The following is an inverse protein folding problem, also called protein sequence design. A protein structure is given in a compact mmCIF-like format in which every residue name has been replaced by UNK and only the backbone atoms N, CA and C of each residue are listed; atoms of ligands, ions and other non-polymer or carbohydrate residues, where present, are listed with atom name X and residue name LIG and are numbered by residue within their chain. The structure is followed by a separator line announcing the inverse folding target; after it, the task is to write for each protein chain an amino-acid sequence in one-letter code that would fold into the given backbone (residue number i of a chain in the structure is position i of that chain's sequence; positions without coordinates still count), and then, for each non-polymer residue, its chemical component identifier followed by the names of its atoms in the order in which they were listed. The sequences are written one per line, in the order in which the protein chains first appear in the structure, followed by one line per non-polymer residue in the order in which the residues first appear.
data_IF_070921474414
#
_entry.id   IF_070921474414
#
_cell.length_a   1.000
_cell.length_b   1.000
_cell.length_c   1.000
_cell.angle_alpha   90.00
_cell.angle_beta   90.00
_cell.angle_gamma   90.00
#
_symmetry.space_group_name_H-M   'P 1'
#
loop_
_entity.id
_entity.type
_entity.pdbx_description
1 polymer ?
#
# COMPACT_ATOMS: atom_id res chain seq x y z
N UNK A 1 -15.09 -16.63 -10.88
CA UNK A 1 -14.98 -18.02 -10.25
C UNK A 1 -14.62 -19.37 -10.95
N UNK A 2 -15.66 -19.43 -11.67
CA UNK A 2 -14.92 -20.99 -13.03
C UNK A 2 -13.71 -19.90 -13.73
N UNK A 3 -13.33 -18.36 -14.80
CA UNK A 3 -12.30 -18.23 -15.32
C UNK A 3 -10.78 -18.28 -14.17
N UNK A 4 -10.87 -18.09 -13.20
CA UNK A 4 -9.94 -18.02 -12.22
C UNK A 4 -9.58 -20.13 -12.15
N UNK A 5 -10.45 -20.75 -11.65
CA UNK A 5 -10.35 -22.20 -12.15
C UNK A 5 -9.67 -22.55 -13.08
N UNK A 6 -9.93 -22.56 -14.48
CA UNK A 6 -9.22 -22.62 -15.74
C UNK A 6 -7.87 -21.68 -15.72
N UNK A 7 -7.59 -20.42 -15.49
CA UNK A 7 -6.40 -19.81 -15.15
C UNK A 7 -5.21 -20.64 -13.84
N UNK A 8 -5.58 -21.01 -13.21
CA UNK A 8 -5.30 -22.04 -12.55
C UNK A 8 -4.90 -23.49 -13.02
N UNK A 9 -5.53 -23.92 -13.24
CA UNK A 9 -5.77 -25.29 -14.42
C UNK A 9 -4.45 -24.90 -15.48
N UNK A 10 -4.90 -23.91 -16.44
CA UNK A 10 -4.12 -23.71 -17.38
C UNK A 10 -2.52 -23.17 -16.75
N UNK A 11 -2.53 -22.44 -15.86
CA UNK A 11 -0.95 -22.20 -15.24
C UNK A 11 -0.24 -23.51 -14.86
N UNK A 12 -1.23 -24.07 -13.97
CA UNK A 12 -0.24 -25.70 -13.81
C UNK A 12 0.30 -26.61 -15.06
N UNK A 13 -0.70 -26.46 -15.71
CA UNK A 13 -0.39 -27.31 -16.88
C UNK A 13 0.98 -26.90 -18.17
N UNK A 14 0.81 -25.08 -18.00
CA UNK A 14 1.39 -24.58 -19.40
C UNK A 14 2.90 -23.92 -19.63
N UNK A 15 3.45 -24.28 -17.87
CA UNK A 15 4.68 -24.02 -17.80
C UNK A 15 5.22 -22.45 -17.65
N UNK A 16 4.34 -21.74 -18.36
CA UNK A 16 4.25 -20.32 -18.41
C UNK A 16 5.34 -19.54 -18.64
N UNK A 17 6.09 -18.89 -20.06
CA UNK A 17 7.13 -17.78 -20.09
C UNK A 17 6.75 -16.66 -19.71
N UNK A 18 7.77 -15.74 -18.99
CA UNK A 18 7.47 -14.47 -17.77
C UNK A 18 6.64 -13.34 -19.32
N UNK A 19 7.25 -13.86 -20.31
CA UNK A 19 6.52 -12.04 -21.29
C UNK A 19 4.93 -12.63 -21.12
N UNK A 20 4.60 -13.82 -21.50
CA UNK A 20 3.35 -13.80 -21.85
C UNK A 20 2.49 -13.58 -20.69
N UNK A 21 3.09 -13.54 -19.52
CA UNK A 21 2.21 -13.52 -17.80
C UNK A 21 2.37 -12.49 -17.79
N UNK A 22 2.99 -10.80 -17.87
CA UNK A 22 3.27 -10.08 -17.93
C UNK A 22 2.06 -9.18 -18.68
N UNK A 23 2.16 -9.82 -20.20
CA UNK A 23 1.15 -9.15 -21.35
C UNK A 23 -0.24 -9.20 -20.73
N UNK A 24 -0.21 -10.86 -20.47
CA UNK A 24 -1.98 -10.95 -19.92
C UNK A 24 -2.26 -10.39 -18.51
N UNK A 25 -1.29 -10.65 -17.39
CA UNK A 25 -2.08 -9.86 -16.18
C UNK A 25 -2.09 -8.30 -15.95
N UNK A 26 -1.46 -7.70 -16.84
CA UNK A 26 -1.47 -5.92 -17.34
C UNK A 26 -3.02 -5.58 -17.48
N UNK A 27 -3.45 -6.62 -18.57
CA UNK A 27 -4.87 -6.37 -19.08
C UNK A 27 -6.33 -6.72 -17.79
N UNK A 28 -5.69 -7.08 -16.88
CA UNK A 28 -6.81 -6.98 -15.69
C UNK A 28 -6.56 -6.37 -14.65
N UNK A 29 -5.72 -5.46 -14.98
CA UNK A 29 -5.39 -3.88 -14.56
C UNK A 29 -7.12 -3.06 -14.36
N UNK A 30 -7.39 -3.28 -16.14
CA UNK A 30 -7.98 -2.27 -16.39
C UNK A 30 -9.57 -2.40 -16.84
N UNK A 31 -10.02 -3.85 -16.17
CA UNK A 31 -11.15 -4.11 -17.01
C UNK A 31 -13.02 -3.56 -16.14
N UNK A 32 -13.28 -2.93 -16.94
CA UNK A 32 -14.07 -2.20 -16.63
C UNK A 32 -15.54 -2.89 -16.20
N UNK A 33 -15.67 -4.30 -16.14
CA UNK A 33 -16.80 -5.13 -16.05
C UNK A 33 -17.72 -5.55 -14.27
N UNK A 34 -17.14 -4.58 -12.94
CA UNK A 34 -16.75 -5.65 -12.14
C UNK A 34 -17.41 -4.32 -10.85
N UNK A 35 -18.75 -4.50 -11.00
CA UNK A 35 -19.88 -3.95 -9.83
C UNK A 35 -19.65 -5.29 -8.40
N UNK A 36 -19.34 -6.21 -8.65
CA UNK A 36 -19.64 -7.52 -7.77
C UNK A 36 -18.22 -7.89 -6.83
N UNK A 37 -17.23 -6.83 -6.50
CA UNK A 37 -16.27 -7.04 -5.89
C UNK A 37 -15.11 -8.61 -6.18
N UNK A 38 -15.21 -9.27 -7.52
CA UNK A 38 -14.69 -10.37 -7.65
C UNK A 38 -13.38 -10.10 -7.69
N UNK A 39 -12.95 -9.08 -8.20
CA UNK A 39 -11.49 -8.98 -8.48
C UNK A 39 -10.68 -8.93 -6.81
N UNK A 40 -10.89 -9.21 -5.76
CA UNK A 40 -10.05 -9.84 -4.38
C UNK A 40 -10.22 -11.56 -4.82
N UNK A 41 -11.05 -11.95 -4.91
CA UNK A 41 -11.18 -13.80 -5.12
C UNK A 41 -10.41 -14.28 -6.27
N UNK A 42 -10.49 -13.30 -7.92
CA UNK A 42 -9.88 -13.52 -8.70
C UNK A 42 -7.72 -13.15 -8.63
N UNK A 43 -7.69 -12.18 -7.75
CA UNK A 43 -6.85 -11.95 -7.13
C UNK A 43 -6.00 -12.82 -6.47
N UNK A 44 -6.60 -13.30 -5.57
CA UNK A 44 -6.09 -14.28 -4.31
C UNK A 44 -6.30 -15.43 -5.54
N UNK A 45 -6.83 -15.97 -6.49
CA UNK A 45 -6.74 -17.34 -7.08
C UNK A 45 -5.27 -17.47 -8.05
N UNK A 46 -5.27 -16.33 -8.62
CA UNK A 46 -3.86 -16.16 -9.57
C UNK A 46 -3.31 -16.41 -9.29
N UNK A 47 -2.60 -15.15 -8.08
CA UNK A 47 -1.45 -15.09 -7.04
C UNK A 47 -1.14 -16.72 -6.31
N UNK A 48 -2.19 -17.43 -5.96
CA UNK A 48 -1.80 -18.70 -5.29
C UNK A 48 -1.72 -19.62 -6.36
N UNK A 49 -1.96 -19.66 -7.44
CA UNK A 49 -1.69 -20.68 -8.70
C UNK A 49 -0.21 -20.47 -9.05
N UNK A 50 -0.11 -18.92 -9.63
CA UNK A 50 1.65 -18.68 -10.06
C UNK A 50 2.71 -18.70 -8.68
N UNK A 51 2.27 -17.98 -7.41
CA UNK A 51 3.49 -18.90 -6.31
C UNK A 51 3.39 -20.40 -6.31
N UNK A 52 2.48 -20.97 -6.43
CA UNK A 52 2.59 -22.41 -6.34
C UNK A 52 3.65 -23.00 -7.82
N UNK A 53 3.08 -22.45 -8.64
CA UNK A 53 3.79 -22.89 -10.48
C UNK A 53 5.12 -22.99 -9.94
N UNK A 54 5.43 -21.89 -9.31
CA UNK A 54 7.19 -21.32 -9.53
C UNK A 54 8.06 -21.99 -8.21
N UNK A 55 7.04 -22.27 -7.11
CA UNK A 55 8.09 -23.06 -5.77
C UNK A 55 9.08 -23.64 -6.00
N UNK A 56 10.12 -23.08 -5.63
CA UNK A 56 11.00 -23.84 -5.37
C UNK A 56 12.52 -23.90 -6.93
N UNK A 57 12.31 -22.25 -7.57
CA UNK A 57 13.03 -22.39 -9.04
C UNK A 57 13.39 -20.58 -8.76
N UNK A 58 14.29 -20.71 -8.45
CA UNK A 58 14.98 -19.46 -8.30
C UNK A 58 15.17 -18.70 -9.23
N UNK A 59 15.03 -18.92 -10.03
CA UNK A 59 15.29 -18.21 -11.47
C UNK A 59 13.42 -17.14 -11.88
N UNK A 60 12.51 -17.86 -11.11
CA UNK A 60 11.47 -17.20 -11.01
C UNK A 60 10.85 -16.29 -9.93
N UNK A 61 11.93 -15.91 -9.17
CA UNK A 61 12.06 -15.37 -8.14
C UNK A 61 11.09 -13.90 -7.90
N UNK A 62 11.52 -13.44 -9.29
CA UNK A 62 10.55 -11.43 -9.37
C UNK A 62 9.19 -11.97 -9.56
N UNK A 63 9.05 -12.76 -10.42
CA UNK A 63 7.31 -13.34 -10.84
C UNK A 63 6.51 -13.85 -9.46
N UNK A 64 7.16 -14.48 -8.82
CA UNK A 64 7.00 -14.87 -7.46
C UNK A 64 6.16 -13.77 -6.17
N UNK A 65 7.00 -12.58 -6.34
CA UNK A 65 7.24 -11.21 -5.94
C UNK A 65 6.02 -10.92 -6.09
N UNK A 66 5.82 -10.49 -7.57
CA UNK A 66 4.55 -9.85 -8.16
C UNK A 66 3.16 -10.72 -7.82
N UNK A 67 3.24 -11.99 -7.97
CA UNK A 67 2.12 -12.57 -7.49
C UNK A 67 1.66 -13.01 -6.18
N UNK A 68 2.48 -12.69 -5.21
CA UNK A 68 2.17 -12.32 -3.39
C UNK A 68 1.92 -10.94 -3.01
N UNK A 69 2.00 -10.10 -4.05
CA UNK A 69 1.80 -8.49 -3.65
C UNK A 69 0.21 -9.03 -4.57
N UNK A 70 -0.01 -9.62 -5.48
CA UNK A 70 -1.72 -9.83 -5.91
C UNK A 70 -2.60 -10.18 -4.47
N UNK A 71 -1.99 -11.57 -4.02
CA UNK A 71 -2.59 -12.34 -2.97
C UNK A 71 -3.03 -12.03 -1.88
N UNK A 72 -1.42 -10.96 -1.50
CA UNK A 72 -1.88 -10.46 -0.14
C UNK A 72 -2.58 -8.93 -0.29
N UNK A 73 -3.05 -8.32 -1.49
CA UNK A 73 -4.39 -7.15 -2.20
C UNK A 73 -5.07 -8.31 -1.65
N UNK A 74 -5.62 -9.31 -2.52
CA UNK A 74 -6.59 -9.76 -2.88
C UNK A 74 -7.19 -10.18 -1.35
N UNK A 75 -6.32 -10.99 -0.02
CA UNK A 75 -6.64 -11.24 0.70
C UNK A 75 -7.34 -10.31 1.81
N UNK A 76 -6.52 -8.78 1.47
CA UNK A 76 -6.60 -7.63 2.22
C UNK A 76 -8.30 -7.45 1.91
N UNK A 77 -8.64 -7.28 0.84
CA UNK A 77 -9.90 -6.81 0.80
C UNK A 77 -11.05 -7.72 0.96
N UNK A 78 -10.67 -8.92 1.12
CA UNK A 78 -11.56 -9.88 1.38
C UNK A 78 -11.54 -10.22 2.74
N UNK A 79 -11.10 -9.05 3.72
CA UNK A 79 -11.39 -9.03 5.52
C UNK A 79 -9.94 -10.26 5.55
N UNK A 80 -9.68 -10.83 5.33
CA UNK A 80 -8.30 -12.08 5.62
C UNK A 80 -6.53 -11.11 5.94
N UNK A 81 -7.31 -10.66 7.12
CA UNK A 81 -5.74 -9.21 7.26
C UNK A 81 -4.85 -10.05 7.90
N UNK A 82 -5.01 -11.14 8.44
CA UNK A 82 -3.72 -11.54 9.03
C UNK A 82 -3.23 -12.86 7.75
N UNK A 83 -3.42 -13.31 6.81
CA UNK A 83 -3.51 -13.90 6.27
C UNK A 83 -2.68 -12.68 5.12
N UNK A 84 -3.27 -11.71 5.00
CA UNK A 84 -2.75 -10.77 4.07
C UNK A 84 -1.03 -10.16 4.77
N UNK A 85 -1.30 -9.85 5.56
CA UNK A 85 -0.05 -10.00 6.66
C UNK A 85 0.96 -10.66 5.98
N UNK A 86 1.02 -12.01 6.62
CA UNK A 86 1.78 -13.37 6.23
C UNK A 86 2.53 -13.44 4.90
N UNK A 87 1.50 -13.05 3.94
CA UNK A 87 2.33 -12.98 2.65
C UNK A 87 2.61 -11.38 2.29
N UNK A 88 2.34 -10.76 2.80
CA UNK A 88 3.48 -9.48 2.36
C UNK A 88 4.31 -9.32 3.12
N UNK A 89 4.46 -9.73 4.31
CA UNK A 89 6.02 -10.03 4.91
C UNK A 89 6.68 -10.89 4.51
N UNK A 90 6.28 -11.88 3.93
CA UNK A 90 7.32 -13.10 2.89
C UNK A 90 7.90 -12.61 1.97
N UNK A 91 7.25 -12.06 1.22
CA UNK A 91 7.10 -10.84 -0.13
C UNK A 91 8.27 -9.49 0.27
N UNK A 92 8.48 -9.15 1.68
CA UNK A 92 9.27 -8.21 1.80
C UNK A 92 10.52 -8.64 1.54
N UNK A 93 10.66 -10.19 2.67
CA UNK A 93 11.55 -10.91 3.12
C UNK A 93 12.69 -11.14 1.66
N UNK A 94 11.80 -11.54 0.52
CA UNK A 94 12.05 -12.29 -0.68
C UNK A 94 12.65 -10.93 -1.54
N UNK A 95 12.28 -9.70 -1.12
CA UNK A 95 12.80 -8.63 -2.06
C UNK A 95 14.09 -8.15 -1.54
N UNK A 96 14.21 -8.44 0.35
CA UNK A 96 15.45 -8.38 0.41
C UNK A 96 16.86 -9.38 0.37
N UNK A 97 15.96 -10.65 0.22
CA UNK A 97 17.04 -11.22 -0.31
C UNK A 97 17.56 -11.13 -1.90
N UNK A 98 16.56 -10.80 -2.96
CA UNK A 98 16.57 -10.07 -4.49
C UNK A 98 17.60 -9.03 -4.07
N UNK A 99 18.16 -8.62 -2.63
CA UNK A 99 18.58 -7.03 -2.55
C UNK A 99 17.68 -5.42 -3.49
N UNK A 100 16.71 -6.15 -4.04
CA UNK A 100 16.13 -4.36 -4.09
C UNK A 100 16.31 -3.65 -3.70
N UNK A 101 16.39 -1.97 -4.33
CA UNK A 101 16.69 -0.94 -3.58
C UNK A 101 15.33 -0.63 -2.97
N UNK A 102 15.62 0.00 -1.35
CA UNK A 102 14.90 0.77 -0.97
C UNK A 102 13.24 1.34 -1.46
N UNK A 103 13.77 1.81 -2.51
CA UNK A 103 12.84 3.20 -3.29
C UNK A 103 11.71 2.03 -3.98
N UNK A 104 11.80 1.02 -4.35
CA UNK A 104 11.52 -0.12 -4.76
C UNK A 104 10.73 -0.84 -4.32
N UNK A 105 10.75 -1.30 -2.81
CA UNK A 105 10.12 -1.68 -1.73
C UNK A 105 9.31 -0.77 -1.24
N UNK A 106 8.94 0.49 -1.33
CA UNK A 106 8.21 1.37 -0.25
C UNK A 106 6.62 1.22 -0.85
N UNK A 107 6.35 0.85 -1.75
CA UNK A 107 5.00 0.42 -2.16
C UNK A 107 4.52 -1.17 -1.12
N UNK A 108 5.41 -2.29 -1.42
CA UNK A 108 5.09 -3.33 -0.30
C UNK A 108 5.31 -2.62 1.01
N UNK A 109 5.90 -1.60 1.50
CA UNK A 109 5.98 -1.23 2.78
C UNK A 109 4.47 -0.64 2.91
N UNK A 110 4.46 0.23 1.93
CA UNK A 110 2.50 0.87 2.42
C UNK A 110 1.66 0.07 2.35
N UNK A 111 1.61 -1.17 1.93
CA UNK A 111 0.70 -2.11 2.09
C UNK A 111 0.88 -2.79 3.58
N UNK A 112 2.03 -2.99 3.73
CA UNK A 112 2.25 -3.60 5.31
C UNK A 112 1.41 -2.36 6.01
N UNK A 113 1.86 -1.42 6.47
CA UNK A 113 1.40 -0.42 6.75
C UNK A 113 -0.34 -0.10 6.97
N UNK A 114 -0.54 -0.32 5.94
CA UNK A 114 -2.48 -0.30 5.93
C UNK A 114 -3.02 -1.68 6.74
N UNK A 115 -2.09 -2.83 6.03
CA UNK A 115 -2.56 -4.03 7.08
C UNK A 115 -2.68 -4.27 8.39
N UNK A 116 -1.00 -3.76 8.81
CA UNK A 116 -1.03 -3.60 10.17
C UNK A 116 -2.16 -2.58 10.93
N UNK A 117 -2.80 -1.71 10.07
CA UNK A 117 -3.54 -0.39 10.69
C UNK A 117 -4.67 -1.45 10.27
N UNK A 118 -5.15 -1.89 9.97
CA UNK A 118 -6.77 -2.84 9.58
C UNK A 118 -6.59 -3.93 10.86
N UNK A 119 -5.53 -4.38 11.55
CA UNK A 119 -5.20 -5.66 12.49
C UNK A 119 -5.29 -5.18 13.94
N UNK A 120 -5.48 -3.34 13.95
CA UNK A 120 -5.35 -2.46 14.96
C UNK A 120 -4.04 -2.19 16.06
N UNK A 121 -2.70 -2.74 14.91
CA UNK A 121 -1.36 -3.07 15.15
C UNK A 121 -0.96 -1.17 15.25
N UNK A 122 -1.13 0.01 15.28
CA UNK A 122 -0.97 1.00 14.92
C UNK A 122 0.70 1.34 15.35
N UNK A 123 1.47 1.02 16.20
CA UNK A 123 2.36 1.39 16.36
C UNK A 123 3.30 0.96 15.31
N UNK A 124 3.27 -0.41 15.39
CA UNK A 124 3.77 -1.04 13.95
C UNK A 124 3.79 -0.22 12.51
N UNK A 125 2.64 -0.44 12.47
CA UNK A 125 2.05 0.82 11.25
C UNK A 125 3.00 2.07 10.99
N UNK A 126 2.99 2.79 12.30
CA UNK A 126 3.70 4.34 12.76
C UNK A 126 4.95 4.08 11.93
N UNK A 127 5.94 2.78 12.88
CA UNK A 127 7.31 2.61 12.62
C UNK A 127 7.26 2.82 11.29
N UNK A 128 6.34 1.89 10.32
CA UNK A 128 6.43 1.69 8.53
C UNK A 128 6.01 2.75 7.98
N UNK A 129 5.30 4.00 8.77
CA UNK A 129 4.63 5.11 8.03
C UNK A 129 5.95 6.00 7.54
N UNK A 130 6.52 6.20 9.01
CA UNK A 130 7.45 7.39 9.23
C UNK A 130 9.10 6.85 8.54
N UNK A 131 9.08 5.67 8.23
CA UNK A 131 10.25 5.05 7.45
C UNK A 131 9.97 5.57 5.59
N UNK A 132 8.47 4.85 5.49
CA UNK A 132 8.14 5.54 4.11
C UNK A 132 8.02 6.44 3.67
N UNK A 133 7.61 7.81 4.85
CA UNK A 133 7.46 8.95 4.35
C UNK A 133 9.21 9.58 4.08
N UNK A 134 9.91 9.19 5.15
CA UNK A 134 11.45 9.61 4.89
C UNK A 134 12.06 9.23 3.61
N UNK A 135 12.15 7.61 3.22
CA UNK A 135 12.56 7.00 1.78
C UNK A 135 11.37 8.36 0.40
N UNK A 136 10.02 8.35 0.70
CA UNK A 136 9.54 9.25 -0.31
C UNK A 136 10.41 10.61 -0.41
N UNK A 137 10.29 11.34 0.45
CA UNK A 137 11.29 12.76 0.91
C UNK A 137 13.06 12.05 -0.18
N UNK A 138 13.13 10.73 0.44
CA UNK A 138 14.51 11.24 -0.51
C UNK A 138 14.76 10.81 -1.96
N UNK A 139 13.70 9.76 -2.23
CA UNK A 139 13.61 9.47 -3.29
C UNK A 139 13.01 10.28 -5.05
N UNK A 140 11.39 11.15 -3.92
CA UNK A 140 10.76 12.30 -5.03
C UNK A 140 10.97 13.67 -4.17
N UNK A 141 11.65 14.17 -3.31
CA UNK A 141 11.67 15.25 -2.91
C UNK A 141 9.87 15.58 -1.83
N UNK A 142 9.98 16.81 -0.65
CA UNK A 142 9.07 17.07 -0.68
C UNK A 142 7.73 17.78 -1.37
N UNK A 143 7.72 18.17 -2.50
CA UNK A 143 6.95 18.30 -2.88
C UNK A 143 6.08 17.12 -4.37
N UNK A 144 6.63 16.41 -4.37
CA UNK A 144 6.30 15.16 -4.72
C UNK A 144 4.63 14.60 -4.42
N UNK A 145 3.70 14.71 -5.24
CA UNK A 145 2.22 14.28 -4.54
C UNK A 145 2.22 13.01 -4.36
N UNK A 146 2.71 11.71 -3.91
CA UNK A 146 3.08 10.45 -3.51
C UNK A 146 3.82 10.93 -1.50
N UNK A 147 4.46 11.91 -1.37
CA UNK A 147 5.10 12.31 -0.52
C UNK A 147 4.57 13.48 0.16
N UNK A 148 3.62 13.92 -0.21
CA UNK A 148 2.41 15.09 0.47
C UNK A 148 1.56 13.77 0.73
N UNK A 149 1.09 12.57 0.02
CA UNK A 149 0.20 11.49 0.57
C UNK A 149 -0.14 10.62 1.81
N UNK A 150 1.77 10.61 1.50
CA UNK A 150 2.74 10.05 3.00
C UNK A 150 2.29 10.72 3.98
N UNK A 151 2.77 12.02 3.92
CA UNK A 151 2.66 12.90 5.10
C UNK A 151 1.18 12.74 5.95
N UNK A 152 -0.07 12.85 4.84
CA UNK A 152 -1.30 12.42 5.43
C UNK A 152 -1.33 11.55 6.09
N UNK A 153 -1.02 10.20 5.52
CA UNK A 153 -1.18 8.93 5.84
C UNK A 153 -0.57 8.56 7.35
N UNK A 154 0.83 9.25 7.45
CA UNK A 154 1.69 9.43 8.47
C UNK A 154 0.72 9.74 9.96
N UNK A 155 0.33 11.29 9.58
CA UNK A 155 -0.28 12.17 10.34
C UNK A 155 -1.71 11.40 10.89
N UNK A 156 -2.47 10.57 10.16
CA UNK A 156 -3.26 10.34 10.36
C UNK A 156 -3.32 8.69 11.65
N UNK A 157 -2.03 8.33 11.41
CA UNK A 157 -1.57 7.10 12.28
C UNK A 157 -1.40 7.85 13.61
N UNK A 158 -0.71 8.69 13.31
CA UNK A 158 -0.28 9.73 14.36
C UNK A 158 -1.43 10.21 15.36
N UNK A 159 -2.30 10.21 14.93
CA UNK A 159 -3.69 11.10 15.27
C UNK A 159 -4.37 9.79 16.21
N UNK A 160 -4.48 8.27 15.61
CA UNK A 160 -5.17 7.40 15.95
C UNK A 160 -4.33 6.52 17.34
N UNK A 161 -3.05 7.21 17.50
CA UNK A 161 -2.42 7.43 18.58
C UNK A 161 -1.90 8.06 19.58
N UNK A 162 -3.21 8.86 19.62
CA UNK A 162 -3.40 10.07 20.23
C UNK A 162 -2.00 10.93 20.39
N UNK A 163 -1.26 11.14 19.39
CA UNK A 163 -0.07 11.80 19.17
C UNK A 163 -0.24 12.70 18.61
N UNK A 164 -1.18 13.45 18.70
CA UNK A 164 -1.95 15.13 17.55
C UNK A 164 -0.93 16.28 17.74
N UNK A 165 -0.02 16.53 18.83
CA UNK A 165 0.77 17.28 18.51
C UNK A 165 2.35 16.96 17.58
N UNK A 166 2.12 16.06 17.02
CA UNK A 166 3.09 15.62 15.95
C UNK A 166 2.60 15.42 14.54
N UNK A 167 1.53 15.06 15.02
CA UNK A 167 0.30 15.11 13.62
C UNK A 167 -0.11 16.72 13.16
N UNK A 168 -0.13 17.30 13.73
CA UNK A 168 -0.50 18.86 13.83
C UNK A 168 0.71 19.28 13.09
N UNK A 169 2.09 19.12 13.95
CA UNK A 169 3.34 19.96 13.72
C UNK A 169 3.77 19.29 12.09
N UNK A 170 3.07 17.92 11.42
CA UNK A 170 3.67 17.27 10.07
C UNK A 170 3.16 18.02 9.12
N UNK A 171 1.59 18.26 9.74
CA UNK A 171 0.73 18.81 8.69
C UNK A 171 0.52 20.19 8.18
N UNK A 172 1.35 21.30 9.50
CA UNK A 172 1.68 22.73 9.46
C UNK A 172 2.77 22.62 8.99
N UNK A 173 3.66 21.68 8.43
CA UNK A 173 5.02 21.44 7.26
C UNK A 173 4.56 21.21 6.12
N UNK A 174 3.43 20.36 5.66
CA UNK A 174 3.04 19.87 4.48
C UNK A 174 2.07 20.98 4.23
N UNK A 175 1.09 21.41 4.41
CA UNK A 175 -0.01 22.12 4.00
C UNK A 175 0.29 23.21 3.01
N UNK A 176 1.40 23.94 3.40
CA UNK A 176 2.03 25.24 2.25
C UNK A 176 2.51 24.74 1.13
N UNK A 177 3.44 23.43 1.20
CA UNK A 177 3.92 22.25 0.26
C UNK A 177 3.15 22.69 -0.48
N UNK A 178 2.07 21.56 -0.04
CA UNK A 178 0.64 20.88 -1.17
C UNK A 178 0.03 22.17 -1.27
N UNK A 179 -0.03 23.39 -0.48
CA UNK A 179 -0.70 24.75 -1.28
C UNK A 179 -0.10 25.27 -2.57
N UNK A 180 1.12 24.60 -2.48
CA UNK A 180 1.92 25.41 -3.71
C UNK A 180 1.67 24.47 -5.08
N UNK A 181 2.19 23.30 -4.74
CA UNK A 181 2.47 22.31 -5.70
C UNK A 181 0.78 21.61 -6.73
N UNK A 182 0.13 21.56 -5.53
CA UNK A 182 -1.46 21.26 -5.74
C UNK A 182 -2.72 22.21 -6.25
N UNK A 183 -3.31 21.95 -7.01
CA UNK A 183 -4.55 22.91 -7.05
C UNK A 183 -5.70 23.21 -5.97
N UNK A 184 -6.47 23.96 -5.98
CA UNK A 184 -6.93 24.11 -5.02
C UNK A 184 -8.11 22.81 -4.71
N UNK A 185 -8.74 22.32 -5.68
CA UNK A 185 -9.76 21.12 -5.92
C UNK A 185 -8.76 20.03 -5.83
N UNK A 186 -7.57 19.88 -5.56
CA UNK A 186 -7.03 18.15 -5.45
C UNK A 186 -7.02 17.57 -4.11
N UNK A 187 -7.66 17.01 -4.37
CA UNK A 187 -8.28 15.68 -3.42
C UNK A 187 -6.89 15.55 -2.07
N UNK A 188 -5.91 15.42 -2.37
CA UNK A 188 -4.32 15.32 -1.35
C UNK A 188 -4.68 16.60 -0.31
N UNK A 189 -4.53 17.58 -0.82
CA UNK A 189 -4.37 18.75 -0.64
C UNK A 189 -6.11 19.30 0.63
N UNK A 190 -7.29 18.75 0.05
CA UNK A 190 -8.25 18.98 0.78
C UNK A 190 -7.78 17.64 1.74
N UNK A 191 -7.90 16.73 1.75
CA UNK A 191 -7.47 15.59 2.73
C UNK A 191 -6.89 16.69 3.68
N UNK A 192 -5.35 16.98 3.49
CA UNK A 192 -4.58 17.70 4.58
C UNK A 192 -4.98 18.35 5.50
N UNK A 193 -5.70 19.49 4.89
CA UNK A 193 -6.30 20.16 5.59
C UNK A 193 -7.66 19.77 6.73
N UNK A 194 -8.22 18.03 5.74
CA UNK A 194 -9.02 17.99 6.35
C UNK A 194 -8.52 17.29 7.85
N UNK A 195 -7.54 16.11 7.80
CA UNK A 195 -6.87 15.74 8.86
C UNK A 195 -6.18 16.28 9.46
N UNK A 196 -6.29 17.73 9.31
CA UNK A 196 -5.37 18.68 10.25
C UNK A 196 -6.44 19.13 11.13
N UNK A 197 -7.61 19.58 10.58
CA UNK A 197 -8.89 19.77 11.44
C UNK A 197 -9.48 18.72 12.30
N UNK A 198 -9.58 17.62 11.81
CA UNK A 198 -9.87 16.13 12.60
C UNK A 198 -8.88 16.19 13.98
N UNK A 199 -7.51 16.30 13.57
CA UNK A 199 -6.32 16.17 14.83
C UNK A 199 -6.90 17.27 15.79
N UNK A 200 -7.21 18.30 14.98
CA UNK A 200 -7.28 19.86 16.19
C UNK A 200 -8.75 19.29 17.30
N UNK A 201 -9.46 18.18 16.17
CA UNK A 201 -11.29 18.27 17.34
C UNK A 201 -11.19 17.50 17.86
N UNK A 202 -9.96 16.54 17.23
CA UNK A 202 -9.78 15.05 18.74
C UNK A 202 -8.84 15.36 19.53
N UNK A 203 -7.95 16.48 19.58
CA UNK A 203 -6.76 16.80 20.53
C UNK A 203 -7.63 17.60 21.57
N UNK A 204 -8.09 17.11 22.72
CA UNK A 204 -8.60 17.37 24.17
C UNK A 204 -7.76 18.93 24.62
N UNK A 205 -6.17 19.21 24.08
CA UNK A 205 -5.13 20.09 24.15
C UNK A 205 -5.27 21.26 23.14
N UNK A 206 -6.40 20.91 22.38
CA UNK A 206 -5.58 21.66 20.93
C UNK A 206 -6.36 23.14 21.74
N UNK A 207 -5.88 24.33 21.19
CA UNK A 207 -6.09 25.31 21.75
C UNK A 207 -6.45 26.32 20.41
N UNK A 208 -6.79 27.61 20.71
CA UNK A 208 -7.22 28.78 19.34
C UNK A 208 -5.41 29.11 18.47
N UNK A 209 -4.84 28.99 19.29
CA UNK A 209 -3.52 29.18 18.78
C UNK A 209 -2.96 27.99 17.35
N UNK A 210 -3.63 26.90 17.24
CA UNK A 210 -3.74 25.84 16.51
C UNK A 210 -5.02 26.03 15.58
N UNK A 211 -5.42 27.10 15.29
CA UNK A 211 -6.44 27.69 14.41
C UNK A 211 -5.90 28.66 13.23
N UNK A 212 -4.50 29.52 13.83
CA UNK A 212 -3.39 30.22 13.29
C UNK A 212 -2.34 29.88 12.12
#
# INVERSE_FOLDING_TARGET
AEQAKILVAEAEENNLDDKVLNERFGRWHTCSLCEQMYHSVVRCALGWACWKTYLGRPETDWPRCLAMQQLGHGLGAADHHEDALSVKEAEMAMLRRLSVPEGEMLNVQCNLAITYASLGRHEQALSLRRDIYSGRLKLNGEEHPETLREANNYATTLSELQRYQEAKSLLRKTMPVARRVLGEDNETRILTRWIYADALYTDPGATLDDLR
#
